data_IF_156896935084
#
_entry.id   IF_156896935084
#
_cell.length_a   1.000
_cell.length_b   1.000
_cell.length_c   1.000
_cell.angle_alpha   90.00
_cell.angle_beta   90.00
_cell.angle_gamma   90.00
#
_symmetry.space_group_name_H-M   'P 1'
#
loop_
_entity.id
_entity.type
_entity.pdbx_description
1 polymer ?
#
# COMPACT_ATOMS: atom_id res chain seq x y z
N UNK A 1 7.26 -18.03 10.20
CA UNK A 1 5.89 -17.96 9.06
C UNK A 1 6.23 -17.44 8.53
N UNK A 2 6.18 -17.05 6.89
CA UNK A 2 5.74 -16.66 5.90
C UNK A 2 4.93 -15.81 5.39
N UNK A 3 4.56 -14.65 5.69
CA UNK A 3 3.01 -13.58 5.78
C UNK A 3 3.03 -12.97 4.19
N UNK A 4 2.18 -13.38 3.57
CA UNK A 4 1.94 -13.08 2.05
C UNK A 4 0.85 -11.37 2.23
N UNK A 5 1.59 -10.89 1.24
CA UNK A 5 0.75 -9.53 1.96
C UNK A 5 0.77 -8.64 0.22
N UNK A 6 -0.69 -8.05 -0.04
CA UNK A 6 -0.85 -7.53 -0.90
C UNK A 6 -1.32 -6.05 -0.68
N UNK A 7 -1.28 -5.16 -1.85
CA UNK A 7 -2.25 -3.99 -2.04
C UNK A 7 -2.79 -3.75 -3.45
N UNK A 8 -4.06 -3.09 -3.87
CA UNK A 8 -4.70 -3.01 -4.62
C UNK A 8 -5.91 -2.42 -4.84
N UNK A 9 -5.51 -0.84 -5.62
CA UNK A 9 -6.70 -0.31 -5.77
C UNK A 9 -7.72 -0.84 -6.88
N UNK A 10 -8.45 -1.04 -6.64
CA UNK A 10 -9.62 -2.48 -7.36
C UNK A 10 -10.56 -1.17 -8.39
N UNK A 11 -10.36 0.12 -8.40
CA UNK A 11 -11.15 1.16 -8.82
C UNK A 11 -12.68 0.55 -9.13
N UNK A 12 -13.22 0.62 -7.76
CA UNK A 12 -14.38 0.46 -7.75
C UNK A 12 -14.98 -1.27 -7.93
N UNK A 13 -14.30 -1.89 -8.47
CA UNK A 13 -14.74 -2.92 -8.58
C UNK A 13 -15.19 -2.71 -10.24
N UNK A 14 -15.04 -2.17 -11.25
CA UNK A 14 -15.69 -1.90 -12.54
C UNK A 14 -14.45 -0.99 -13.74
N UNK A 15 -14.02 -2.13 -14.48
CA UNK A 15 -13.86 -1.60 -15.75
C UNK A 15 -13.91 -1.06 -16.69
N UNK A 16 -13.49 -0.04 -17.55
CA UNK A 16 -13.64 0.32 -18.84
C UNK A 16 -13.51 -0.17 -19.71
N UNK A 17 -13.94 -0.81 -21.00
CA UNK A 17 -14.22 -1.36 -22.46
C UNK A 17 -14.40 -0.53 -23.73
N UNK A 18 -13.62 -0.94 -24.18
CA UNK A 18 -13.69 -0.26 -25.62
C UNK A 18 -13.59 1.29 -25.77
N UNK A 19 -12.34 1.40 -25.83
CA UNK A 19 -11.72 2.88 -25.53
C UNK A 19 -12.63 3.63 -24.67
N UNK A 20 -12.61 3.30 -23.33
CA UNK A 20 -13.54 3.45 -22.64
C UNK A 20 -15.39 4.17 -22.49
N UNK A 21 -15.72 3.29 -23.39
CA UNK A 21 -17.04 3.92 -23.71
C UNK A 21 -17.79 3.15 -23.10
N UNK A 22 -17.63 1.72 -22.79
CA UNK A 22 -18.57 0.69 -21.51
C UNK A 22 -18.23 0.80 -20.34
N UNK A 23 -18.49 0.68 -19.49
CA UNK A 23 -18.27 0.28 -18.11
C UNK A 23 -18.89 -1.02 -17.74
N UNK A 24 -18.26 -1.78 -17.08
CA UNK A 24 -18.52 -3.19 -16.71
C UNK A 24 -17.62 -3.51 -15.61
N UNK A 25 -18.81 -4.36 -14.80
CA UNK A 25 -18.57 -4.76 -13.54
C UNK A 25 -17.43 -6.03 -13.69
N UNK A 26 -16.58 -5.82 -12.37
CA UNK A 26 -15.48 -7.39 -12.38
C UNK A 26 -15.64 -7.75 -11.39
N UNK A 27 -16.34 -6.67 -10.58
CA UNK A 27 -16.47 -7.46 -9.06
C UNK A 27 -16.13 -9.40 -8.80
N UNK A 28 -16.89 -9.69 -9.33
CA UNK A 28 -16.84 -11.23 -9.37
C UNK A 28 -16.04 -11.86 -9.39
N UNK A 29 -15.12 -11.51 -11.11
CA UNK A 29 -13.66 -12.03 -11.15
C UNK A 29 -12.71 -11.64 -9.95
N UNK A 30 -12.76 -10.33 -9.81
CA UNK A 30 -11.99 -9.75 -8.71
C UNK A 30 -11.59 -10.24 -7.34
N UNK A 31 -13.02 -10.88 -7.00
CA UNK A 31 -12.82 -11.35 -5.93
C UNK A 31 -12.34 -12.96 -5.82
N UNK A 32 -12.35 -13.95 -7.16
CA UNK A 32 -12.28 -14.92 -7.27
C UNK A 32 -10.21 -14.87 -7.63
N UNK A 33 -10.02 -14.08 -8.47
CA UNK A 33 -8.62 -13.34 -8.62
C UNK A 33 -7.75 -12.86 -6.87
N UNK A 34 -8.30 -12.33 -6.19
CA UNK A 34 -7.43 -12.02 -4.74
C UNK A 34 -7.75 -13.51 -3.68
N UNK A 35 -8.67 -14.24 -4.05
CA UNK A 35 -8.54 -15.30 -3.26
C UNK A 35 -7.41 -16.66 -4.10
N UNK A 36 -7.34 -16.16 -5.33
CA UNK A 36 -5.93 -16.87 -5.76
C UNK A 36 -4.70 -16.66 -5.70
N UNK A 37 -4.42 -15.68 -4.99
CA UNK A 37 -3.10 -14.34 -4.39
C UNK A 37 -3.19 -15.39 -3.32
N UNK A 38 -3.73 -16.16 -2.25
CA UNK A 38 -3.35 -17.15 -1.29
C UNK A 38 -2.68 -15.96 -0.49
N UNK A 39 -3.09 -14.39 -0.45
CA UNK A 39 -2.23 -13.83 0.47
C UNK A 39 -2.99 -13.61 2.12
N UNK A 40 -2.49 -13.83 2.96
CA UNK A 40 -2.95 -13.49 4.27
C UNK A 40 -3.13 -12.39 4.52
N UNK A 41 -3.03 -10.75 3.90
CA UNK A 41 -3.63 -9.90 4.07
C UNK A 41 -3.54 -9.09 2.66
N UNK A 42 -4.79 -8.34 2.38
CA UNK A 42 -5.42 -7.75 1.23
C UNK A 42 -5.48 -6.22 1.61
N UNK A 43 -4.61 -4.91 1.51
CA UNK A 43 -4.59 -3.62 1.27
C UNK A 43 -5.55 -3.13 -0.56
N UNK A 44 -7.22 -2.97 0.22
CA UNK A 44 -7.73 -2.70 -1.23
C UNK A 44 -7.98 -0.88 -0.85
N UNK A 45 -8.32 0.06 -2.25
CA UNK A 45 -7.95 0.92 -2.10
C UNK A 45 -9.67 0.94 -3.53
N UNK A 46 -10.34 2.74 -2.91
CA UNK A 46 -11.82 2.76 -3.83
C UNK A 46 -12.60 1.56 -3.75
N UNK A 47 -12.42 0.77 -2.53
CA UNK A 47 -13.84 -0.13 -2.08
C UNK A 47 -14.90 0.76 -2.25
N UNK A 48 -15.93 -0.01 -2.78
CA UNK A 48 -17.68 0.75 -2.42
C UNK A 48 -18.03 -0.10 -1.28
N UNK A 49 -18.84 0.49 -0.31
CA UNK A 49 -19.81 -0.13 0.52
C UNK A 49 -20.98 0.06 -0.37
N UNK A 50 -22.19 0.83 -0.26
CA UNK A 50 -23.51 1.15 -0.62
C UNK A 50 -23.66 1.57 -1.84
N UNK A 51 -23.82 1.23 -3.02
CA UNK A 51 -24.01 1.98 -4.05
C UNK A 51 -25.33 1.51 -4.97
N UNK A 52 -26.24 2.17 -4.70
CA UNK A 52 -27.42 1.95 -5.00
C UNK A 52 -27.63 2.22 -6.94
N UNK A 53 -27.09 3.65 -7.37
CA UNK A 53 -27.14 2.98 -8.81
C UNK A 53 -26.05 2.06 -9.93
N UNK A 54 -24.81 1.76 -8.91
CA UNK A 54 -24.18 0.60 -9.59
C UNK A 54 -25.33 -1.25 -9.52
N UNK A 55 -25.78 -1.12 -7.99
CA UNK A 55 -26.54 -1.98 -8.22
C UNK A 55 -28.01 -1.82 -8.87
N UNK A 56 -28.21 -0.96 -9.68
CA UNK A 56 -29.60 -1.31 -11.12
C UNK A 56 -28.11 -1.07 -12.07
N UNK A 57 -27.97 -0.94 -12.44
CA UNK A 57 -27.07 -0.36 -13.84
C UNK A 57 -26.19 -1.90 -13.95
N UNK A 58 -25.98 -2.71 -13.06
CA UNK A 58 -25.41 -3.82 -13.50
C UNK A 58 -26.00 -5.10 -13.14
N UNK A 59 -25.96 -5.96 -13.53
CA UNK A 59 -26.57 -7.58 -13.42
C UNK A 59 -25.34 -8.03 -12.88
N UNK A 60 -25.79 -8.94 -11.66
CA UNK A 60 -25.38 -9.39 -11.00
C UNK A 60 -24.30 -8.48 -9.63
N UNK A 61 -24.74 -7.20 -9.71
CA UNK A 61 -23.80 -6.41 -8.40
C UNK A 61 -24.24 -6.96 -7.34
N UNK A 62 -23.09 -7.12 -5.96
CA UNK A 62 -23.51 -7.74 -4.66
C UNK A 62 -24.54 -6.70 -4.45
N UNK A 63 -25.13 -7.39 -3.11
CA UNK A 63 -26.11 -6.83 -2.20
C UNK A 63 -25.27 -6.28 -1.55
N UNK A 64 -24.26 -6.65 -0.75
CA UNK A 64 -23.59 -6.90 0.35
C UNK A 64 -22.40 -5.67 -0.21
N UNK A 65 -21.94 -4.92 0.96
CA UNK A 65 -20.66 -4.59 0.89
C UNK A 65 -19.49 -4.87 -0.06
N UNK A 66 -18.94 -4.02 -1.30
CA UNK A 66 -17.66 -4.69 -1.42
C UNK A 66 -16.58 -5.69 -0.83
N UNK A 67 -16.04 -4.78 0.82
CA UNK A 67 -15.72 -5.04 1.34
C UNK A 67 -15.94 -6.59 2.17
N UNK A 68 -16.84 -7.30 2.33
CA UNK A 68 -17.86 -8.24 2.93
C UNK A 68 -17.70 -9.08 1.53
N UNK A 69 -18.56 -8.47 0.59
CA UNK A 69 -18.23 -9.74 -0.63
C UNK A 69 -16.94 -10.34 -1.25
N UNK A 70 -15.65 -8.94 -0.79
CA UNK A 70 -14.31 -9.79 -1.51
C UNK A 70 -13.62 -10.41 -0.39
N UNK A 71 -14.13 -10.17 1.12
CA UNK A 71 -13.89 -11.34 1.68
C UNK A 71 -14.25 -12.86 1.67
N UNK A 72 -15.33 -13.28 1.51
CA UNK A 72 -16.01 -14.41 1.03
C UNK A 72 -15.32 -15.02 -0.07
N UNK A 73 -14.53 -16.28 0.38
CA UNK A 73 -14.11 -17.15 -0.70
C UNK A 73 -15.55 -17.59 -1.73
N UNK A 74 -15.09 -18.08 -3.05
CA UNK A 74 -16.54 -18.30 -3.83
C UNK A 74 -16.68 -19.90 -3.90
N UNK A 75 -15.15 -20.44 -3.20
CA UNK A 75 -14.78 -21.78 -3.48
C UNK A 75 -14.03 -22.52 -1.94
N UNK A 76 -13.57 -21.94 -1.14
CA UNK A 76 -12.34 -22.19 -0.11
C UNK A 76 -13.76 -21.64 1.15
N UNK A 77 -13.39 -22.18 2.28
CA UNK A 77 -14.14 -22.51 3.48
C UNK A 77 -13.32 -21.31 4.16
N UNK A 78 -12.13 -20.75 3.68
CA UNK A 78 -11.77 -19.64 4.22
C UNK A 78 -11.83 -18.16 3.78
N UNK A 79 -12.55 -17.40 5.05
CA UNK A 79 -12.58 -15.96 4.25
C UNK A 79 -12.20 -15.57 5.46
N UNK A 80 -11.47 -14.19 4.64
CA UNK A 80 -11.53 -13.24 5.40
C UNK A 80 -12.22 -12.35 6.45
N UNK A 81 -11.41 -12.32 7.37
CA UNK A 81 -11.88 -10.69 8.31
C UNK A 81 -11.84 -9.55 7.23
N UNK A 82 -12.47 -8.40 7.28
CA UNK A 82 -12.70 -7.53 6.73
C UNK A 82 -13.23 -6.30 7.45
N UNK A 83 -12.27 -5.26 7.32
CA UNK A 83 -12.70 -3.75 8.30
C UNK A 83 -12.71 -2.67 6.77
N UNK A 84 -13.29 -1.89 6.99
CA UNK A 84 -13.62 -0.69 5.99
C UNK A 84 -13.50 0.51 6.55
N UNK A 85 -12.97 1.46 6.05
CA UNK A 85 -12.94 2.82 6.16
C UNK A 85 -13.69 3.54 5.15
N UNK A 86 -14.54 4.32 5.56
CA UNK A 86 -15.43 4.99 4.81
C UNK A 86 -14.60 6.71 4.42
N UNK A 87 -14.42 6.91 2.93
CA UNK A 87 -13.62 8.15 2.56
C UNK A 87 -14.54 8.77 2.25
N UNK A 88 -15.43 9.09 0.81
CA UNK A 88 -16.23 9.81 0.58
C UNK A 88 -17.40 8.96 0.29
N UNK A 89 -18.24 10.44 0.50
CA UNK A 89 -20.00 9.56 0.72
C UNK A 89 -20.40 10.49 -0.97
N UNK A 90 -21.32 9.90 -1.93
CA UNK A 90 -21.95 10.36 -2.52
C UNK A 90 -23.47 10.55 -2.92
N UNK A 91 -24.01 10.99 -3.50
CA UNK A 91 -25.89 10.98 -3.81
C UNK A 91 -26.28 9.96 -3.73
N UNK A 92 -25.39 8.73 -3.93
CA UNK A 92 -25.79 7.12 -4.25
C UNK A 92 -24.88 6.20 -3.32
N UNK A 93 -24.05 6.59 -2.46
CA UNK A 93 -23.53 5.28 -1.79
C UNK A 93 -22.00 6.34 -1.74
N UNK A 94 -20.90 5.54 -0.75
CA UNK A 94 -19.69 5.95 -0.59
C UNK A 94 -18.61 5.01 -1.20
N UNK A 95 -17.35 5.90 -1.00
CA UNK A 95 -16.48 4.46 -0.87
C UNK A 95 -15.37 4.81 0.00
N UNK A 96 -14.51 3.86 0.24
CA UNK A 96 -12.93 3.79 1.20
C UNK A 96 -11.95 3.26 0.47
N UNK A 97 -11.09 2.38 1.96
CA UNK A 97 -10.61 1.64 2.17
C UNK A 97 -10.32 0.50 2.87
N UNK A 98 -10.20 -0.78 2.36
CA UNK A 98 -10.66 -1.62 3.31
C UNK A 98 -9.38 -2.54 3.09
N UNK A 99 -9.41 -3.63 4.43
CA UNK A 99 -8.12 -4.23 4.91
C UNK A 99 -8.91 -5.56 5.02
N UNK A 100 -8.29 -6.31 4.06
CA UNK A 100 -9.12 -7.77 4.18
C UNK A 100 -8.04 -8.87 4.78
N UNK A 101 -8.42 -9.56 6.00
CA UNK A 101 -7.03 -10.69 6.56
C UNK A 101 -7.43 -11.59 7.32
N UNK A 102 -6.51 -12.74 7.10
CA UNK A 102 -7.22 -14.35 7.65
C UNK A 102 -6.44 -14.55 8.94
N UNK A 103 -5.88 -13.04 9.83
CA UNK A 103 -5.70 -13.18 10.91
C UNK A 103 -6.92 -12.36 11.53
N UNK A 104 -7.05 -12.11 12.65
CA UNK A 104 -7.97 -11.55 14.07
C UNK A 104 -8.13 -10.16 13.53
N UNK A 105 -8.74 -9.17 13.64
CA UNK A 105 -8.54 -7.69 13.69
C UNK A 105 -9.28 -7.37 14.90
N UNK A 106 -8.25 -7.08 15.50
CA UNK A 106 -8.65 -6.43 16.96
C UNK A 106 -9.32 -5.03 17.39
N UNK A 107 -9.11 -4.59 16.01
CA UNK A 107 -9.87 -2.63 16.03
C UNK A 107 -9.68 -2.21 14.98
N UNK A 108 -10.35 -1.13 14.44
CA UNK A 108 -9.69 -0.23 13.71
C UNK A 108 -10.36 1.28 13.73
N UNK A 109 -9.38 1.75 13.29
CA UNK A 109 -10.02 3.44 13.14
C UNK A 109 -9.81 3.98 11.81
N UNK A 110 -10.84 4.75 11.39
CA UNK A 110 -10.43 5.27 10.01
C UNK A 110 -10.49 7.27 10.41
N UNK A 111 -9.01 7.51 9.73
CA UNK A 111 -9.12 8.93 9.93
C UNK A 111 -9.25 10.22 8.50
N UNK A 112 -10.23 10.57 8.74
CA UNK A 112 -10.17 11.83 7.62
C UNK A 112 -8.60 12.58 7.47
N UNK A 113 -8.10 12.18 6.44
CA UNK A 113 -6.84 13.32 6.04
C UNK A 113 -7.00 14.37 4.49
N UNK A 114 -8.38 14.76 4.28
CA UNK A 114 -9.01 15.62 3.29
C UNK A 114 -8.29 16.82 3.32
N UNK A 115 -7.42 16.51 2.18
CA UNK A 115 -6.84 18.46 2.09
C UNK A 115 -7.95 19.37 1.84
N UNK A 116 -8.39 19.01 0.84
CA UNK A 116 -9.90 20.33 0.20
C UNK A 116 -11.10 19.12 0.11
N UNK A 117 -12.10 20.20 -0.14
CA UNK A 117 -13.51 19.69 -0.02
C UNK A 117 -13.75 18.76 -1.22
N UNK A 118 -13.11 18.65 -2.40
CA UNK A 118 -13.35 18.00 -4.01
C UNK A 118 -12.62 17.06 -3.94
N UNK A 119 -11.89 16.04 -2.61
CA UNK A 119 -10.99 15.67 -2.91
C UNK A 119 -11.28 14.57 -1.81
N UNK A 120 -11.84 13.58 -1.10
CA UNK A 120 -12.29 13.15 0.27
C UNK A 120 -11.23 11.64 0.30
N UNK A 121 -10.11 11.81 1.20
CA UNK A 121 -9.09 11.05 1.83
C UNK A 121 -9.54 10.86 2.94
N UNK A 122 -8.99 9.06 3.17
CA UNK A 122 -8.46 9.01 4.32
C UNK A 122 -7.80 7.77 4.60
N UNK A 123 -6.80 7.62 6.35
CA UNK A 123 -6.02 6.47 6.37
C UNK A 123 -6.86 5.39 7.17
N UNK A 124 -7.24 4.22 6.97
CA UNK A 124 -7.08 2.85 7.40
C UNK A 124 -6.77 2.07 8.70
N UNK A 125 -6.16 2.61 9.75
CA UNK A 125 -5.71 1.78 10.60
C UNK A 125 -6.44 0.77 11.42
N UNK A 126 -5.71 -0.43 10.82
CA UNK A 126 -6.29 -1.91 11.68
C UNK A 126 -5.30 -2.45 12.56
N UNK A 127 -5.46 -2.95 13.82
CA UNK A 127 -4.52 -3.83 14.57
C UNK A 127 -4.61 -4.65 14.52
N UNK A 128 -3.79 -6.05 13.88
CA UNK A 128 -4.28 -7.36 13.48
C UNK A 128 -3.53 -7.80 14.51
N UNK A 129 -3.53 -8.93 14.87
CA UNK A 129 -2.98 -10.48 15.54
C UNK A 129 -2.34 -10.77 15.12
N UNK A 130 -0.81 -11.63 14.67
CA UNK A 130 -0.54 -12.30 13.90
C UNK A 130 0.31 -12.81 15.02
N UNK A 131 0.55 -14.34 15.19
CA UNK A 131 1.10 -15.12 16.31
C UNK A 131 1.82 -14.70 17.53
N UNK A 132 0.55 -13.75 18.34
CA UNK A 132 0.47 -13.24 19.64
C UNK A 132 0.76 -12.39 19.68
N UNK A 133 1.27 -11.40 18.03
CA UNK A 133 1.95 -9.82 18.32
C UNK A 133 0.79 -8.85 17.67
N UNK A 134 0.80 -7.87 18.14
CA UNK A 134 -0.13 -6.90 17.12
C UNK A 134 0.99 -6.15 16.18
N UNK A 135 0.08 -6.01 14.82
CA UNK A 135 0.63 -5.60 13.76
C UNK A 135 0.00 -4.45 13.49
N UNK A 136 0.57 -3.12 12.81
CA UNK A 136 -0.32 -2.29 12.77
C UNK A 136 -0.29 -2.02 11.23
N UNK A 137 -1.69 -1.94 10.52
CA UNK A 137 -1.57 -1.76 9.04
C UNK A 137 -2.35 -1.16 9.19
N UNK A 138 -1.67 -0.07 7.79
CA UNK A 138 -2.14 1.50 7.30
C UNK A 138 -2.58 1.06 5.61
N UNK A 139 -4.07 1.43 5.44
CA UNK A 139 -4.60 1.15 4.46
C UNK A 139 -4.45 2.88 3.54
N UNK A 140 -3.61 2.96 2.87
CA UNK A 140 -3.06 4.53 2.21
C UNK A 140 -3.91 4.78 0.68
N UNK A 141 -5.02 5.95 0.60
CA UNK A 141 -5.09 6.36 -0.47
C UNK A 141 -4.87 8.05 -0.20
N UNK A 142 -3.56 8.41 -1.09
CA UNK A 142 -3.52 9.41 -1.20
C UNK A 142 -4.47 10.17 -2.44
N UNK A 143 -4.37 11.81 -1.85
CA UNK A 143 -4.33 12.61 -2.74
C UNK A 143 -3.47 13.05 -4.54
N UNK A 144 -4.02 13.17 -5.88
CA UNK A 144 -3.47 13.48 -6.66
C UNK A 144 -2.78 14.63 -6.74
N UNK A 145 -2.76 15.43 -5.71
CA UNK A 145 -2.19 17.12 -5.92
C UNK A 145 -0.69 16.47 -5.33
N UNK A 146 0.29 17.23 -5.61
CA UNK A 146 1.50 16.74 -4.76
C UNK A 146 1.59 17.53 -3.26
N UNK A 147 1.25 18.72 -3.10
CA UNK A 147 0.46 19.59 -1.61
C UNK A 147 0.12 18.44 -0.85
N UNK A 148 -1.26 18.30 -0.92
CA UNK A 148 -1.94 17.43 -0.53
C UNK A 148 -1.19 16.34 -0.29
N UNK A 149 -0.92 15.43 -0.85
CA UNK A 149 -0.12 14.38 -0.52
C UNK A 149 1.30 14.72 0.44
N UNK A 150 1.80 15.15 0.27
CA UNK A 150 3.01 15.90 1.67
C UNK A 150 2.51 16.02 2.60
N UNK A 151 1.09 17.07 2.88
CA UNK A 151 0.14 17.41 4.04
C UNK A 151 0.07 16.06 4.56
N UNK A 152 -0.98 14.71 3.92
CA UNK A 152 -1.73 13.52 3.96
C UNK A 152 -0.77 12.80 4.79
N UNK A 153 1.00 12.63 3.90
CA UNK A 153 1.88 11.91 4.50
C UNK A 153 2.33 12.41 5.28
N UNK A 154 2.56 13.39 6.21
CA UNK A 154 3.18 14.20 7.23
C UNK A 154 2.19 13.77 8.59
N UNK A 155 0.61 14.16 8.37
CA UNK A 155 -0.87 13.60 9.25
C UNK A 155 -0.54 12.03 9.49
N UNK A 156 -0.50 11.30 8.79
CA UNK A 156 0.19 9.84 8.54
C UNK A 156 1.32 9.37 9.52
N UNK A 157 2.70 10.55 9.35
CA UNK A 157 3.82 10.00 9.96
C UNK A 157 3.87 10.33 11.64
N UNK A 158 2.98 11.98 11.49
CA UNK A 158 2.60 12.03 13.10
C UNK A 158 1.82 11.52 13.68
N UNK A 159 0.84 11.01 13.44
CA UNK A 159 0.21 10.02 14.16
C UNK A 159 0.67 8.89 14.64
N UNK A 160 1.53 8.04 13.65
CA UNK A 160 2.00 6.64 13.65
C UNK A 160 3.45 7.22 14.65
N UNK A 161 4.28 8.15 14.84
CA UNK A 161 4.89 8.70 16.10
C UNK A 161 4.50 9.03 17.15
N UNK A 162 3.48 9.61 17.45
CA UNK A 162 2.65 9.70 18.60
C UNK A 162 1.90 8.57 19.48
N UNK A 163 1.31 7.60 18.56
CA UNK A 163 0.72 6.66 18.88
C UNK A 163 0.96 5.06 19.04
N UNK A 164 2.34 4.82 18.47
CA UNK A 164 3.10 3.70 18.28
C UNK A 164 3.60 3.65 18.57
N UNK A 165 4.40 2.70 19.19
CA UNK A 165 5.96 1.75 19.81
C UNK A 165 6.47 2.55 18.72
N UNK A 166 7.44 2.64 18.36
CA UNK A 166 8.73 3.17 18.15
C UNK A 166 8.69 1.61 17.27
N UNK A 167 9.22 0.52 18.40
CA UNK A 167 9.69 -0.38 17.52
C UNK A 167 8.23 -1.64 16.81
N UNK A 168 7.06 -0.90 17.08
CA UNK A 168 6.23 -1.94 16.79
C UNK A 168 5.91 -2.30 14.95
N UNK A 169 5.43 -3.91 15.39
CA UNK A 169 5.62 -4.15 13.22
C UNK A 169 4.44 -3.24 12.83
N UNK A 170 4.96 -2.67 11.39
CA UNK A 170 3.83 -1.79 11.11
C UNK A 170 3.74 -2.18 9.30
N UNK A 171 3.19 -2.26 8.86
CA UNK A 171 2.70 -2.11 7.05
C UNK A 171 2.14 -0.97 7.09
N UNK A 172 2.50 -0.35 6.10
CA UNK A 172 1.94 0.59 5.23
C UNK A 172 1.47 0.34 4.01
N UNK A 173 0.21 -0.06 3.72
CA UNK A 173 0.32 -0.37 2.32
C UNK A 173 -0.97 0.57 1.50
N UNK A 174 -0.77 0.73 -0.15
CA UNK A 174 -2.13 1.07 -0.82
C UNK A 174 -1.50 2.32 -1.51
N UNK A 175 -2.02 3.12 -2.78
CA UNK A 175 -1.49 4.16 -3.53
C UNK A 175 -1.82 5.57 -3.20
N UNK A 176 -0.27 5.53 -3.40
CA UNK A 176 0.15 7.14 -2.76
C UNK A 176 0.17 8.15 -3.78
N UNK A 177 0.02 7.80 -4.80
CA UNK A 177 -0.42 8.56 -6.13
C UNK A 177 0.74 9.67 -6.04
N UNK A 178 2.04 8.70 -5.71
CA UNK A 178 3.46 9.58 -5.40
C UNK A 178 4.63 8.80 -7.15
N UNK A 179 4.15 9.41 -8.14
CA UNK A 179 4.91 8.79 -9.21
C UNK A 179 6.31 9.49 -9.03
N UNK A 180 6.20 10.28 -8.86
CA UNK A 180 7.89 11.24 -8.60
C UNK A 180 8.91 10.41 -7.18
N UNK A 181 8.13 9.64 -6.89
CA UNK A 181 8.91 9.14 -5.04
C UNK A 181 9.39 10.13 -4.49
N UNK A 182 8.79 11.34 -3.80
CA UNK A 182 9.24 12.45 -3.25
C UNK A 182 8.90 11.83 -1.54
N UNK A 183 7.47 11.53 -1.47
CA UNK A 183 7.43 10.79 0.04
C UNK A 183 7.94 9.89 0.78
N UNK A 184 8.74 8.42 -0.64
CA UNK A 184 9.50 7.70 0.31
C UNK A 184 10.65 7.85 1.28
N UNK A 185 11.74 8.58 1.00
CA UNK A 185 12.60 9.18 1.73
C UNK A 185 12.06 10.11 3.24
N UNK A 186 10.94 10.44 3.59
CA UNK A 186 10.29 11.09 4.43
C UNK A 186 10.09 10.05 5.31
N UNK A 187 8.93 9.37 4.56
CA UNK A 187 8.63 8.22 5.06
C UNK A 187 9.59 6.98 5.99
N UNK A 188 10.52 6.46 5.10
CA UNK A 188 11.39 5.50 5.42
C UNK A 188 12.56 6.46 6.93
N UNK A 189 12.77 6.99 6.62
CA UNK A 189 13.75 8.11 7.50
C UNK A 189 12.67 8.02 8.74
N UNK A 190 11.45 9.19 9.03
CA UNK A 190 11.23 9.23 10.39
C UNK A 190 10.17 7.79 10.63
N UNK A 191 9.83 6.71 10.00
CA UNK A 191 8.82 5.94 10.42
C UNK A 191 9.83 4.55 11.01
N UNK A 192 11.01 4.36 10.20
CA UNK A 192 12.26 3.47 10.13
C UNK A 192 11.49 2.44 8.90
N UNK A 193 10.86 2.31 8.11
CA UNK A 193 10.21 1.57 7.93
C UNK A 193 10.84 1.43 6.55
N UNK A 194 11.18 0.07 6.00
CA UNK A 194 11.49 -0.46 4.48
C UNK A 194 10.16 -0.22 3.08
N UNK A 195 10.68 -0.45 1.93
CA UNK A 195 10.29 -0.24 0.83
C UNK A 195 10.61 -1.45 0.47
N UNK A 196 9.56 -2.31 0.18
CA UNK A 196 9.41 -4.23 -0.34
C UNK A 196 10.83 -4.26 -1.31
N UNK A 197 10.30 -3.25 -2.71
CA UNK A 197 11.12 -3.76 -3.78
C UNK A 197 12.64 -2.75 -3.18
N UNK A 198 13.05 -2.06 -2.39
CA UNK A 198 14.44 -1.81 -1.91
C UNK A 198 14.72 -2.88 -1.37
N UNK A 199 13.68 -3.42 -0.53
CA UNK A 199 14.52 -4.42 0.85
C UNK A 199 14.47 -5.69 0.44
N UNK A 200 13.69 -6.23 -0.92
CA UNK A 200 13.80 -7.61 -1.62
C UNK A 200 15.18 -7.85 -2.33
N UNK A 201 15.86 -6.78 -2.81
CA UNK A 201 16.98 -6.95 -3.45
C UNK A 201 18.06 -7.56 -2.55
N UNK A 202 18.74 -8.68 -3.37
CA UNK A 202 20.38 -9.65 -2.93
C UNK A 202 20.97 -8.01 -2.57
N UNK A 203 21.54 -7.88 -1.14
CA UNK A 203 22.65 -7.12 -0.98
C UNK A 203 24.15 -7.86 -1.93
N UNK A 204 24.22 -7.86 -3.07
CA UNK A 204 25.07 -8.29 -3.76
C UNK A 204 25.97 -7.08 -3.52
N UNK A 205 27.63 -8.03 -3.88
CA UNK A 205 29.09 -7.55 -3.66
C UNK A 205 28.67 -6.18 -4.46
N UNK A 206 28.10 -6.49 -5.57
CA UNK A 206 28.03 -5.16 -6.46
C UNK A 206 28.13 -3.46 -5.76
N UNK A 207 26.67 -3.51 -5.37
CA UNK A 207 25.88 -2.73 -4.60
C UNK A 207 26.81 -2.12 -3.24
N UNK A 208 27.52 -3.05 -3.11
CA UNK A 208 28.66 -2.83 -1.69
C UNK A 208 29.62 -2.29 -2.10
N UNK A 209 30.28 -2.30 -3.00
CA UNK A 209 31.42 -2.12 -4.03
C UNK A 209 31.08 -0.57 -4.30
N UNK A 210 29.90 -0.56 -5.07
CA UNK A 210 29.56 0.73 -5.14
C UNK A 210 29.21 1.61 -3.82
N UNK A 211 28.72 1.59 -2.87
CA UNK A 211 28.46 1.86 -1.63
C UNK A 211 29.45 2.75 -1.24
N UNK A 212 30.69 1.77 -1.28
CA UNK A 212 32.11 1.70 -0.75
C UNK A 212 33.00 2.47 -1.52
N UNK A 213 33.06 2.35 -3.28
CA UNK A 213 33.40 3.65 -3.82
C UNK A 213 33.08 4.72 -3.30
N UNK A 214 31.65 4.91 -3.47
CA UNK A 214 31.20 6.37 -3.12
C UNK A 214 31.22 6.63 -1.80
N UNK A 215 31.49 5.77 -0.71
CA UNK A 215 32.31 6.56 0.52
C UNK A 215 33.24 7.21 0.35
N UNK A 216 34.05 6.26 0.17
CA UNK A 216 35.58 6.58 -0.07
C UNK A 216 35.88 7.58 -0.53
N UNK A 217 35.30 7.85 -1.41
CA UNK A 217 35.50 9.36 -2.85
C UNK A 217 35.11 10.36 -2.09
N UNK A 218 33.71 10.44 -1.28
CA UNK A 218 33.10 11.24 -0.41
C UNK A 218 34.04 11.41 1.13
N UNK A 219 34.43 10.65 1.51
CA UNK A 219 35.12 10.56 2.49
C UNK A 219 36.71 11.54 2.45
N UNK A 220 37.46 11.19 0.99
CA UNK A 220 38.38 11.40 0.71
C UNK A 220 38.26 13.44 0.09
N UNK A 221 37.04 13.44 0.25
CA UNK A 221 36.75 15.39 -0.12
C UNK A 221 36.61 16.02 1.30
N UNK A 222 36.48 14.89 2.33
CA UNK A 222 36.16 15.48 3.60
C UNK A 222 37.08 16.28 4.21
N UNK A 223 38.80 16.14 4.08
CA UNK A 223 39.64 16.08 5.07
C UNK A 223 40.37 17.69 4.68
N UNK A 224 39.77 18.45 5.50
CA UNK A 224 40.44 19.96 5.75
C UNK A 224 40.42 19.46 7.41
N UNK A 225 41.67 20.15 7.83
CA UNK A 225 42.02 19.34 9.44
C UNK A 225 41.58 20.92 10.22
N UNK A 226 40.35 20.10 11.03
CA UNK A 226 40.60 21.08 12.43
C UNK A 226 39.54 20.11 13.20
N UNK A 227 40.22 20.04 14.55
CA UNK A 227 39.98 19.13 15.66
C UNK A 227 38.23 19.44 16.64
N UNK A 228 37.73 18.36 16.33
CA UNK A 228 37.16 18.44 17.83
C UNK A 228 35.60 18.28 18.19
N UNK A 229 34.72 17.34 16.86
CA UNK A 229 33.23 16.82 17.20
C UNK A 229 33.42 15.56 16.54
N UNK A 230 32.49 14.36 17.19
CA UNK A 230 33.10 13.34 16.08
C UNK A 230 31.61 13.88 14.88
N UNK A 231 31.49 14.28 13.75
CA UNK A 231 30.51 14.30 12.50
C UNK A 231 30.04 13.01 12.32
N UNK A 232 28.89 13.16 12.68
CA UNK A 232 27.75 12.29 12.59
C UNK A 232 27.86 12.00 11.34
N UNK A 233 28.49 10.95 11.02
CA UNK A 233 28.26 10.23 9.81
C UNK A 233 27.20 10.42 8.65
N UNK A 234 26.87 11.22 7.79
CA UNK A 234 25.98 11.93 7.11
C UNK A 234 25.60 10.73 6.26
N UNK A 235 24.34 9.80 6.49
CA UNK A 235 23.46 9.02 5.92
C UNK A 235 23.78 9.36 4.61
N UNK A 236 24.54 8.51 3.37
CA UNK A 236 23.71 8.78 2.01
C UNK A 236 22.57 8.50 2.15
N UNK A 237 21.85 8.93 1.13
CA UNK A 237 20.95 9.36 0.59
C UNK A 237 20.28 7.82 0.11
N UNK A 238 19.45 7.29 1.18
CA UNK A 238 18.99 5.97 0.70
C UNK A 238 18.05 6.38 -0.80
N UNK A 239 18.31 5.56 -1.88
CA UNK A 239 17.54 5.48 -2.98
C UNK A 239 16.43 4.41 -3.07
N UNK A 240 15.21 4.56 -2.82
CA UNK A 240 14.14 3.77 -3.02
C UNK A 240 13.60 3.83 -4.01
N UNK A 241 13.34 2.47 -4.52
CA UNK A 241 13.27 1.58 -5.88
C UNK A 241 11.58 1.23 -5.83
N UNK A 242 10.83 1.69 -5.95
CA UNK A 242 9.16 1.18 -6.31
C UNK A 242 9.21 0.75 -7.59
N UNK A 243 7.88 -0.51 -7.35
CA UNK A 243 7.23 -0.75 -9.24
C UNK A 243 6.59 0.01 -9.51
N UNK A 244 6.52 -0.23 -11.07
CA UNK A 244 5.48 0.79 -11.39
C UNK A 244 4.33 -0.12 -11.90
N UNK A 245 3.10 0.09 -11.22
CA UNK A 245 1.40 -0.11 -11.07
C UNK A 245 0.46 0.20 -12.03
N UNK A 246 0.84 1.40 -12.07
CA UNK A 246 -0.61 2.32 -13.34
C UNK A 246 0.07 2.77 -14.63
N UNK A 247 -0.62 3.10 -15.36
CA UNK A 247 -1.52 2.20 -15.96
C UNK A 247 -1.29 0.96 -15.84
N UNK A 248 -2.15 -0.47 -15.71
CA UNK A 248 -2.07 -1.69 -15.26
C UNK A 248 -1.80 -2.20 -16.90
N UNK A 249 -2.65 -1.98 -18.16
CA UNK A 249 -2.18 -2.39 -19.40
C UNK A 249 -0.89 -2.25 -19.42
N UNK A 250 -0.05 -1.01 -19.57
CA UNK A 250 1.18 -0.70 -19.80
C UNK A 250 2.30 0.25 -18.82
N UNK A 251 2.09 -0.76 -17.59
CA UNK A 251 2.70 0.39 -16.42
C UNK A 251 4.19 1.62 -16.37
N UNK A 252 3.57 2.12 -16.46
CA UNK A 252 4.97 3.00 -15.99
C UNK A 252 4.85 4.27 -15.05
N UNK A 253 4.06 4.61 -14.16
CA UNK A 253 4.01 5.20 -13.03
C UNK A 253 4.12 4.33 -11.60
N UNK A 254 4.50 5.06 -10.63
CA UNK A 254 4.57 4.25 -9.35
C UNK A 254 4.01 4.93 -8.38
N UNK A 255 2.73 4.35 -8.20
CA UNK A 255 1.51 4.95 -7.76
C UNK A 255 1.15 4.18 -6.35
N UNK A 256 1.39 2.68 -6.63
CA UNK A 256 1.11 1.93 -5.46
C UNK A 256 2.50 1.12 -4.74
N UNK A 257 2.47 1.06 -3.47
CA UNK A 257 3.67 0.94 -2.51
C UNK A 257 3.63 0.24 -1.33
N UNK A 258 4.37 -0.64 -0.63
CA UNK A 258 3.67 -1.37 0.68
C UNK A 258 5.43 -1.25 1.27
N UNK A 259 5.45 -0.45 2.46
CA UNK A 259 6.47 -0.12 3.25
C UNK A 259 6.08 -1.20 4.58
N UNK A 260 7.55 -1.27 5.24
CA UNK A 260 7.08 -2.45 6.64
C UNK A 260 8.05 -2.11 7.48
N UNK A 261 8.21 -2.60 9.05
CA UNK A 261 9.25 -2.19 9.68
C UNK A 261 8.58 -3.62 10.45
N UNK A 262 9.68 -3.72 11.34
CA UNK A 262 9.62 -5.12 12.06
C UNK A 262 9.66 -6.68 10.87
N UNK A 263 9.67 -6.50 9.81
CA UNK A 263 9.99 -7.55 8.95
C UNK A 263 10.50 -7.65 8.19
N UNK A 264 11.54 -8.71 7.82
CA UNK A 264 12.10 -9.63 6.31
C UNK A 264 11.51 -9.44 5.26
N UNK A 265 11.74 -8.52 4.51
CA UNK A 265 11.17 -8.70 3.04
C UNK A 265 12.23 -9.77 2.19
N UNK A 266 11.17 -10.98 2.29
CA UNK A 266 11.94 -11.88 1.56
C UNK A 266 11.52 -11.97 -0.48
N UNK A 267 10.57 -11.54 -0.82
CA UNK A 267 10.29 -11.00 -2.54
C UNK A 267 9.22 -9.68 -2.40
N UNK A 268 9.21 -9.22 -3.45
CA UNK A 268 8.07 -8.27 -3.73
C UNK A 268 8.35 -8.15 -5.17
N UNK A 269 6.76 -8.46 -5.35
CA UNK A 269 6.94 -8.38 -7.55
C UNK A 269 4.75 -7.76 -7.45
N UNK A 270 5.22 -7.43 -8.44
CA UNK A 270 3.97 -6.98 -9.04
C UNK A 270 3.13 -7.63 -10.29
N UNK A 271 2.20 -8.18 -9.87
CA UNK A 271 1.14 -8.91 -10.83
C UNK A 271 0.84 -8.50 -12.23
N UNK A 272 1.16 -8.79 -13.47
CA UNK A 272 0.99 -8.22 -14.98
C UNK A 272 -0.09 -9.33 -15.57
N UNK A 273 0.01 -9.01 -16.50
CA UNK A 273 -0.97 -9.77 -17.72
C UNK A 273 -2.30 -8.89 -17.92
N UNK A 274 -3.33 -9.87 -19.36
CA UNK A 274 -4.09 -9.57 -19.31
C UNK A 274 -5.18 -10.00 -18.28
N UNK A 275 -4.85 -10.85 -17.50
CA UNK A 275 -5.99 -11.23 -15.92
C UNK A 275 -5.74 -10.27 -15.33
N UNK A 276 -4.83 -9.17 -15.18
CA UNK A 276 -5.08 -8.03 -14.34
C UNK A 276 -5.42 -6.80 -14.78
N UNK A 277 -5.13 -6.42 -16.16
CA UNK A 277 -5.29 -5.60 -16.58
C UNK A 277 -6.72 -4.78 -16.80
N UNK A 278 -7.58 -5.98 -16.99
CA UNK A 278 -8.56 -5.72 -17.45
C UNK A 278 -9.55 -5.60 -15.89
N UNK A 279 -9.25 -6.06 -15.01
CA UNK A 279 -9.87 -6.00 -13.37
C UNK A 279 -9.68 -4.10 -13.17
N UNK A 280 -8.63 -3.91 -13.17
CA UNK A 280 -8.60 -2.44 -12.81
C UNK A 280 -7.47 -1.57 -13.59
N UNK A 281 -7.27 -0.21 -13.70
CA UNK A 281 -6.47 0.41 -13.87
C UNK A 281 -4.91 0.73 -13.16
N UNK A 282 -4.72 0.00 -12.41
CA UNK A 282 -3.51 -0.52 -10.92
C UNK A 282 -3.09 -1.90 -11.42
N UNK A 283 -2.13 -1.88 -11.50
CA UNK A 283 -1.59 -3.61 -11.32
C UNK A 283 -1.39 -3.93 -9.59
N UNK A 284 -1.94 -5.32 -9.22
CA UNK A 284 -1.44 -5.58 -8.17
C UNK A 284 -0.38 -5.39 -7.67
N UNK A 285 0.68 -4.97 -6.44
CA UNK A 285 1.46 -5.76 -5.92
C UNK A 285 1.25 -6.77 -4.74
N UNK A 286 2.59 -7.57 -4.57
CA UNK A 286 2.47 -8.42 -3.46
C UNK A 286 3.91 -8.38 -2.87
N UNK A 287 3.82 -8.75 -1.89
CA UNK A 287 5.17 -9.04 -0.94
C UNK A 287 5.46 -10.19 0.42
N UNK A 288 6.14 -11.19 0.04
CA UNK A 288 6.02 -12.33 0.51
C UNK A 288 7.46 -11.62 2.06
N UNK A 289 6.55 -11.75 2.99
CA UNK A 289 7.74 -10.81 4.66
C UNK A 289 7.55 -12.16 5.36
N UNK A 290 8.49 -11.92 6.31
CA UNK A 290 8.77 -12.53 7.51
C UNK A 290 8.92 -11.68 8.87
N UNK A 291 7.95 -12.21 9.99
CA UNK A 291 8.08 -11.41 11.28
C UNK A 291 9.34 -11.31 11.90
N UNK A 292 10.13 -10.35 12.37
CA UNK A 292 11.40 -10.63 13.11
C UNK A 292 10.64 -11.60 14.30
N UNK A 293 11.48 -11.67 15.00
CA UNK A 293 11.26 -12.37 16.49
C UNK A 293 11.28 -11.65 17.75
#
# INVERSE_FOLDING_TARGET
MILRVATYNIHKGVSREFLGLRRVSRIHELRTRLHELQADMVFLQEVQGHHQHHAQRFEHWPAEPQDQFLARSPTLKHTFEAAYGRNANYLHGHHGNALLSRFPILGLENRDVSDHALEKRGVLHCRVEIVSRIVHCFVIHFGLLARSRERQSQVLIDWIERELPADAPLIIAGDFNDWRNKLSRNLCERLRVDEVFDAARPRGKIGESVRRFMRDRFAAAAVAPDAGQPVLASRLPRIVRTARTYPALVPWLRMDRIYTRGFRVTQARVLRGPQWAHLSDHSPLVADLTLHP
#
